data_IF_686308428737
#
_entry.id   IF_686308428737
#
_cell.length_a   1.000
_cell.length_b   1.000
_cell.length_c   1.000
_cell.angle_alpha   90.00
_cell.angle_beta   90.00
_cell.angle_gamma   90.00
#
_symmetry.space_group_name_H-M   'P 1'
#
loop_
_entity.id
_entity.type
_entity.pdbx_description
1 polymer ?
#
# COMPACT_ATOMS: atom_id res chain seq x y z
N UNK A 1 16.32 -16.47 18.99
CA UNK A 1 15.43 -15.69 18.69
C UNK A 1 15.15 -16.33 16.91
N UNK A 2 14.17 -16.60 16.97
CA UNK A 2 13.02 -16.80 15.54
C UNK A 2 13.45 -15.87 14.32
N UNK A 3 14.58 -16.27 13.32
CA UNK A 3 14.74 -15.63 12.09
C UNK A 3 13.25 -15.71 11.39
N UNK A 4 12.45 -14.02 10.71
CA UNK A 4 11.64 -14.15 10.30
C UNK A 4 11.31 -15.14 9.27
N UNK A 5 11.88 -16.34 8.87
CA UNK A 5 11.38 -16.85 7.58
C UNK A 5 11.22 -18.43 9.27
N UNK A 6 11.05 -18.75 10.47
CA UNK A 6 10.68 -19.78 11.14
C UNK A 6 12.17 -20.60 11.19
N UNK A 7 13.50 -20.03 10.72
CA UNK A 7 14.61 -20.83 10.84
C UNK A 7 14.95 -20.77 12.23
N UNK A 8 15.51 -21.76 12.67
CA UNK A 8 16.72 -21.73 14.23
C UNK A 8 17.51 -22.39 13.84
N UNK A 9 18.58 -21.60 13.35
CA UNK A 9 19.89 -22.10 13.24
C UNK A 9 20.68 -23.15 14.11
N UNK A 10 21.24 -23.76 13.39
CA UNK A 10 22.24 -24.62 14.73
C UNK A 10 23.16 -23.86 15.42
N UNK A 11 23.51 -23.99 16.77
CA UNK A 11 23.61 -23.56 17.86
C UNK A 11 25.34 -23.57 17.53
N UNK A 12 26.29 -22.62 16.83
CA UNK A 12 27.89 -23.09 16.67
C UNK A 12 28.55 -23.50 18.14
N UNK A 13 28.05 -23.29 19.12
CA UNK A 13 28.91 -23.93 20.23
C UNK A 13 28.45 -25.76 20.83
N UNK A 14 27.49 -26.36 20.31
CA UNK A 14 27.08 -27.27 20.42
C UNK A 14 27.19 -28.31 18.76
N UNK A 15 28.17 -28.79 18.54
CA UNK A 15 28.34 -30.15 17.66
C UNK A 15 27.49 -30.81 17.46
N UNK A 16 26.48 -30.85 18.43
CA UNK A 16 25.44 -31.52 18.12
C UNK A 16 23.96 -31.34 18.07
N UNK A 17 23.97 -29.54 17.86
CA UNK A 17 22.64 -29.11 17.20
C UNK A 17 22.25 -29.33 15.94
N UNK A 18 20.99 -29.20 15.38
CA UNK A 18 20.84 -29.15 14.14
C UNK A 18 19.87 -27.98 13.84
N UNK A 19 19.86 -27.15 12.56
CA UNK A 19 19.31 -26.58 11.98
C UNK A 19 17.97 -26.96 12.50
N UNK A 20 16.37 -26.20 12.64
CA UNK A 20 15.37 -26.24 13.07
C UNK A 20 14.40 -25.46 11.78
N UNK A 21 13.12 -26.04 11.34
CA UNK A 21 12.29 -24.97 10.99
C UNK A 21 11.18 -25.42 11.48
N UNK A 22 10.38 -24.02 11.89
CA UNK A 22 8.82 -24.28 12.31
C UNK A 22 8.36 -23.82 11.36
N UNK A 23 7.36 -24.78 10.53
CA UNK A 23 6.22 -24.52 9.94
C UNK A 23 4.74 -24.35 10.34
N UNK A 24 3.91 -23.75 9.84
CA UNK A 24 2.72 -24.19 9.93
C UNK A 24 2.30 -25.52 9.53
N UNK A 25 1.12 -26.02 9.86
CA UNK A 25 0.39 -27.87 10.03
C UNK A 25 0.39 -27.39 8.11
N UNK A 26 -0.10 -26.97 7.28
CA UNK A 26 -0.26 -26.95 5.82
C UNK A 26 0.73 -26.68 5.36
N UNK A 27 1.77 -25.77 5.56
CA UNK A 27 2.92 -26.30 5.15
C UNK A 27 3.99 -27.16 4.95
N UNK A 28 3.74 -28.30 6.53
CA UNK A 28 4.26 -29.16 6.72
C UNK A 28 3.54 -30.29 5.95
N UNK A 29 2.15 -30.50 5.75
CA UNK A 29 1.36 -31.31 5.20
C UNK A 29 1.57 -31.14 3.50
N UNK A 30 1.99 -29.73 3.56
CA UNK A 30 2.44 -30.03 1.84
C UNK A 30 3.83 -30.50 1.35
N UNK A 31 4.94 -30.30 2.07
CA UNK A 31 6.63 -30.53 2.22
C UNK A 31 6.35 -32.00 2.48
N UNK A 32 5.73 -33.13 3.59
CA UNK A 32 5.51 -34.21 3.58
C UNK A 32 5.01 -35.26 2.53
N UNK A 33 4.49 -34.34 1.42
CA UNK A 33 3.86 -34.46 0.33
C UNK A 33 4.85 -34.66 -1.22
N UNK A 34 6.42 -34.35 -0.47
CA UNK A 34 7.34 -33.46 -1.57
C UNK A 34 6.50 -32.05 -2.28
N UNK A 35 5.80 -31.41 -2.46
CA UNK A 35 5.24 -30.00 -2.79
C UNK A 35 5.89 -28.87 -2.23
N UNK A 36 5.67 -28.33 -2.99
CA UNK A 36 6.25 -26.62 -2.35
C UNK A 36 4.96 -26.22 -1.67
N UNK A 37 4.69 -25.40 -0.31
CA UNK A 37 3.58 -24.71 0.19
C UNK A 37 3.22 -23.77 -0.70
N UNK A 38 1.79 -23.75 -0.71
CA UNK A 38 0.80 -22.49 -1.96
C UNK A 38 1.71 -21.31 -1.47
N UNK A 39 1.97 -20.73 -0.36
CA UNK A 39 2.73 -19.24 0.34
C UNK A 39 3.58 -19.42 0.07
N UNK A 40 4.84 -20.45 -0.27
CA UNK A 40 6.08 -20.51 -0.08
C UNK A 40 6.72 -18.99 -0.82
N UNK A 41 7.84 -18.22 -0.46
CA UNK A 41 8.57 -17.07 -0.84
C UNK A 41 8.86 -17.82 -2.76
N UNK A 42 9.31 -18.99 -2.55
CA UNK A 42 9.86 -19.44 -3.92
C UNK A 42 8.44 -19.74 -4.82
N UNK A 43 7.52 -19.31 -4.92
CA UNK A 43 5.79 -19.02 -5.36
C UNK A 43 5.31 -17.68 -6.49
N UNK A 44 7.03 -17.57 -6.65
CA UNK A 44 6.93 -15.95 -7.10
C UNK A 44 5.79 -14.95 -6.41
N UNK A 45 5.91 -15.61 -5.10
CA UNK A 45 5.39 -14.27 -3.69
C UNK A 45 6.49 -13.52 -3.03
N UNK A 46 7.88 -13.79 -3.49
CA UNK A 46 8.58 -12.72 -3.20
C UNK A 46 8.83 -11.95 -4.31
N UNK A 47 9.07 -10.40 -4.01
CA UNK A 47 9.27 -9.61 -5.60
C UNK A 47 11.15 -8.77 -4.70
N UNK A 48 11.12 -8.86 -4.35
CA UNK A 48 12.76 -8.04 -3.87
C UNK A 48 12.41 -7.07 -2.85
N UNK A 49 12.85 -6.04 -2.80
CA UNK A 49 12.97 -4.73 -2.34
C UNK A 49 13.52 -3.89 -2.90
N UNK A 50 12.20 -2.90 -2.91
CA UNK A 50 12.43 -1.17 -4.09
C UNK A 50 14.14 -0.37 -3.37
N UNK A 51 14.80 -0.31 -4.77
CA UNK A 51 15.38 1.19 -4.89
C UNK A 51 15.35 1.72 -3.37
N UNK A 52 16.52 2.18 -2.50
CA UNK A 52 15.72 2.92 -1.74
C UNK A 52 15.11 3.83 -1.83
N UNK A 53 15.60 5.31 -2.88
CA UNK A 53 14.73 5.97 -3.27
C UNK A 53 12.90 6.25 -3.23
N UNK A 54 12.59 4.93 -3.09
CA UNK A 54 10.88 4.29 -3.44
C UNK A 54 10.75 3.64 -2.45
N UNK A 55 11.54 3.56 -1.30
CA UNK A 55 11.03 2.39 0.30
C UNK A 55 10.09 3.56 1.17
N UNK A 56 10.06 4.54 0.85
CA UNK A 56 9.27 5.25 1.91
C UNK A 56 8.03 5.67 1.07
N UNK A 57 7.45 5.07 -0.60
CA UNK A 57 6.38 5.55 -1.04
C UNK A 57 5.13 4.80 -0.46
N UNK A 58 4.01 6.18 -0.28
CA UNK A 58 2.82 6.29 0.23
C UNK A 58 1.87 5.49 -0.12
N UNK A 59 1.02 4.48 0.66
CA UNK A 59 -0.03 3.51 0.19
C UNK A 59 -0.78 4.12 -0.88
N UNK A 60 -1.36 5.73 -0.92
CA UNK A 60 -1.87 6.51 -1.82
C UNK A 60 -0.74 6.52 -3.24
N UNK A 61 0.38 6.53 -3.24
CA UNK A 61 1.45 6.93 -4.40
C UNK A 61 1.52 5.45 -4.96
N UNK A 62 1.37 4.28 -4.28
CA UNK A 62 1.24 2.91 -4.91
C UNK A 62 -0.27 3.02 -5.12
N UNK A 63 -1.37 2.96 -4.56
CA UNK A 63 -2.68 3.26 -5.33
C UNK A 63 -2.64 3.48 -6.33
N UNK A 64 -2.29 4.85 -6.83
CA UNK A 64 -2.02 5.92 -8.62
C UNK A 64 -1.33 4.58 -8.86
N UNK A 65 -0.36 4.14 -8.68
CA UNK A 65 0.54 3.08 -9.62
C UNK A 65 -0.14 1.82 -9.84
N UNK A 66 -1.35 1.23 -9.41
CA UNK A 66 -1.94 0.08 -8.93
C UNK A 66 -2.58 -0.27 -10.63
N UNK A 67 -2.04 -1.08 -10.91
CA UNK A 67 -2.79 -2.18 -12.10
C UNK A 67 -3.23 -2.48 -12.43
N UNK A 68 -4.26 -3.40 -11.19
CA UNK A 68 -5.22 -3.60 -10.57
C UNK A 68 -5.64 -3.15 -9.47
N UNK A 69 -6.84 -2.84 -9.48
CA UNK A 69 -7.65 -3.03 -7.88
C UNK A 69 -8.87 -3.58 -7.96
N UNK A 70 -9.18 -4.27 -6.91
CA UNK A 70 -10.39 -4.73 -6.00
C UNK A 70 -10.80 -3.91 -4.57
N UNK A 71 -10.20 -3.36 -4.50
CA UNK A 71 -10.57 -3.09 -3.34
C UNK A 71 -11.33 -1.23 -3.35
N UNK A 72 -12.39 -1.55 -2.46
CA UNK A 72 -12.76 0.23 -1.88
C UNK A 72 -12.45 0.18 -0.43
N UNK A 73 -11.78 1.82 -0.30
CA UNK A 73 -11.07 2.06 1.19
C UNK A 73 -11.91 2.98 1.50
N UNK A 74 -12.56 2.44 2.81
CA UNK A 74 -13.43 3.74 3.34
C UNK A 74 -12.10 3.79 4.59
N UNK A 75 -11.78 5.40 5.00
CA UNK A 75 -11.18 5.53 6.20
C UNK A 75 -11.78 6.69 6.95
N UNK A 76 -11.83 6.08 8.50
CA UNK A 76 -12.72 7.21 8.91
C UNK A 76 -11.94 7.89 9.68
N UNK A 77 -12.04 8.81 10.10
CA UNK A 77 -10.77 10.10 10.91
C UNK A 77 -11.62 10.41 11.89
N UNK A 78 -10.90 10.63 13.05
CA UNK A 78 -11.65 11.22 14.13
C UNK A 78 -10.62 12.74 14.93
N UNK A 79 -10.94 13.15 15.08
CA UNK A 79 -10.91 14.35 16.01
C UNK A 79 -10.37 14.17 17.14
N UNK A 80 -9.24 14.19 17.45
CA UNK A 80 -9.42 13.23 19.09
C UNK A 80 -9.01 14.60 19.94
N UNK A 81 -8.24 15.34 19.95
CA UNK A 81 -7.77 16.99 20.71
C UNK A 81 -7.93 17.72 20.28
N UNK A 82 -8.58 18.71 21.04
CA UNK A 82 -8.68 20.37 21.11
C UNK A 82 -7.24 21.27 20.56
N UNK A 83 -6.60 20.62 20.89
CA UNK A 83 -5.10 21.17 21.38
C UNK A 83 -4.91 21.30 19.57
N UNK A 84 -4.31 22.10 18.73
CA UNK A 84 -3.76 22.43 17.49
C UNK A 84 -2.11 22.37 17.58
N UNK A 85 -1.80 21.63 18.95
CA UNK A 85 -0.30 21.50 18.90
C UNK A 85 0.19 19.64 18.94
N UNK A 86 -1.07 19.10 18.92
CA UNK A 86 -1.03 18.20 19.03
C UNK A 86 -0.61 17.21 18.06
N UNK A 87 0.48 16.48 17.36
CA UNK A 87 1.03 16.14 15.98
C UNK A 87 -0.26 14.78 15.91
N UNK A 88 -0.75 14.10 16.64
CA UNK A 88 -2.22 12.97 16.21
C UNK A 88 -3.29 13.66 16.86
N UNK A 89 -3.68 14.81 15.85
CA UNK A 89 -4.71 15.26 16.04
C UNK A 89 -5.97 14.39 15.73
N UNK A 90 -5.59 13.59 14.62
CA UNK A 90 -6.28 12.64 14.53
C UNK A 90 -6.12 11.22 14.45
N UNK A 91 -7.16 10.44 14.60
CA UNK A 91 -6.70 9.23 15.21
C UNK A 91 -8.11 8.25 13.77
N UNK A 92 -7.36 7.03 12.98
CA UNK A 92 -8.48 6.93 12.39
C UNK A 92 -8.07 5.13 12.05
N UNK A 93 -8.87 4.94 11.38
CA UNK A 93 -8.59 3.15 10.39
C UNK A 93 -9.32 3.06 9.14
N UNK A 94 -8.48 2.45 8.58
CA UNK A 94 -8.72 2.08 7.28
C UNK A 94 -9.46 1.09 6.96
N UNK A 95 -10.46 0.56 6.34
CA UNK A 95 -11.45 -0.35 6.34
C UNK A 95 -11.31 -0.79 5.02
N UNK A 96 -10.20 -2.19 4.28
CA UNK A 96 -10.74 -2.23 2.49
C UNK A 96 -11.68 -3.23 2.12
N UNK A 97 -12.60 -3.15 1.40
CA UNK A 97 -13.86 -4.25 1.13
C UNK A 97 -13.24 -4.39 -0.28
N UNK A 98 -13.58 -5.61 -0.71
CA UNK A 98 -13.43 -6.00 -2.04
C UNK A 98 -14.71 -5.76 -2.93
N UNK A 99 -14.53 -5.41 -3.64
CA UNK A 99 -15.44 -4.91 -5.12
C UNK A 99 -15.19 -5.86 -6.45
N UNK A 100 -16.92 -6.30 -6.21
CA UNK A 100 -17.11 -7.17 -7.74
C UNK A 100 -16.34 -6.63 -9.54
N UNK A 101 -15.76 -5.26 -9.08
CA UNK A 101 -15.48 -4.95 -9.95
C UNK A 101 -13.76 -4.79 -10.56
N UNK A 102 -13.11 -5.55 -11.05
CA UNK A 102 -11.94 -5.23 -11.56
C UNK A 102 -11.76 -4.25 -12.13
N UNK A 103 -10.96 -3.02 -11.48
CA UNK A 103 -10.77 -2.39 -12.54
C UNK A 103 -9.26 -2.82 -12.58
N UNK A 104 -8.73 -2.31 -14.37
CA UNK A 104 -7.52 -2.68 -14.65
C UNK A 104 -7.15 -1.62 -15.53
N UNK A 105 -5.87 -1.12 -15.38
CA UNK A 105 -5.28 0.03 -15.66
C UNK A 105 -4.83 -0.77 -16.82
N UNK A 106 -5.82 0.46 -18.10
CA UNK A 106 -4.32 0.24 -19.11
C UNK A 106 -3.57 1.63 -19.42
N UNK A 107 -4.05 2.91 -19.03
CA UNK A 107 -2.87 3.88 -18.65
C UNK A 107 -2.88 4.03 -16.79
N UNK A 108 -1.84 4.74 -17.10
CA UNK A 108 -1.10 5.24 -15.20
C UNK A 108 -0.54 6.51 -15.58
N UNK A 109 -0.31 7.21 -14.31
CA UNK A 109 -0.89 6.69 -13.05
C UNK A 109 -2.52 6.90 -13.51
N UNK A 110 -3.68 6.47 -12.27
CA UNK A 110 -4.54 6.67 -12.28
C UNK A 110 -4.81 8.07 -12.06
N UNK A 111 -6.09 9.14 -12.61
CA UNK A 111 -6.50 10.09 -12.55
C UNK A 111 -7.14 10.78 -11.28
N UNK A 112 -7.46 11.12 -10.90
CA UNK A 112 -7.90 11.75 -9.24
C UNK A 112 -8.85 11.39 -9.11
N UNK A 113 -10.13 11.48 -10.06
CA UNK A 113 -11.38 11.03 -10.18
C UNK A 113 -11.03 9.53 -10.01
N UNK A 114 -10.68 8.64 -10.35
CA UNK A 114 -10.80 7.52 -10.29
C UNK A 114 -9.97 6.57 -9.09
N UNK A 115 -9.25 7.30 -8.56
CA UNK A 115 -8.81 7.19 -6.67
C UNK A 115 -10.32 7.72 -5.91
N UNK A 116 -11.05 8.53 -6.17
CA UNK A 116 -12.29 9.17 -5.52
C UNK A 116 -13.26 8.21 -5.57
N UNK A 117 -13.35 7.25 -6.52
CA UNK A 117 -14.96 6.54 -6.76
C UNK A 117 -14.43 5.44 -6.03
N UNK A 118 -13.04 5.26 -5.15
CA UNK A 118 -12.89 3.86 -4.60
C UNK A 118 -12.06 4.32 -3.34
N UNK A 119 -12.30 5.59 -2.91
CA UNK A 119 -12.11 6.18 -1.84
C UNK A 119 -12.47 7.23 -0.94
N UNK A 120 -13.22 6.44 0.22
CA UNK A 120 -13.86 7.40 0.90
C UNK A 120 -13.48 7.83 2.29
N UNK A 121 -13.27 9.17 2.42
CA UNK A 121 -12.58 9.91 3.93
C UNK A 121 -14.37 10.22 4.49
N UNK A 122 -14.52 9.23 5.70
CA UNK A 122 -15.22 9.86 6.84
C UNK A 122 -14.93 10.69 8.05
N UNK A 123 -15.08 11.69 8.38
CA UNK A 123 -14.49 12.58 9.22
C UNK A 123 -15.71 12.63 10.62
N UNK A 124 -14.93 11.97 11.41
CA UNK A 124 -15.86 12.58 12.83
C UNK A 124 -15.19 13.65 13.63
N UNK A 125 -15.87 15.04 13.66
CA UNK A 125 -15.58 15.58 14.83
C UNK A 125 -15.82 16.78 14.93
N UNK A 126 -15.37 18.02 15.85
CA UNK A 126 -16.25 19.24 15.72
C UNK A 126 -15.29 20.16 14.70
N UNK A 127 -16.29 20.54 13.77
CA UNK A 127 -15.63 21.40 12.66
C UNK A 127 -15.36 20.95 11.33
N UNK A 128 -14.94 22.01 10.75
CA UNK A 128 -14.22 20.99 9.27
C UNK A 128 -12.97 20.92 9.05
N UNK A 129 -12.86 19.68 8.16
CA UNK A 129 -11.31 18.82 7.40
C UNK A 129 -10.74 20.36 6.63
N UNK A 130 -9.00 20.32 7.45
CA UNK A 130 -8.55 20.51 7.04
C UNK A 130 -7.55 20.32 5.84
N UNK A 131 -7.24 20.83 4.73
CA UNK A 131 -6.75 20.20 3.72
C UNK A 131 -5.16 19.49 4.11
N UNK A 132 -4.14 20.30 5.09
CA UNK A 132 -3.00 19.83 5.98
C UNK A 132 -3.07 18.54 6.43
N UNK A 133 -4.16 18.71 7.40
CA UNK A 133 -4.62 16.90 7.91
C UNK A 133 -4.61 15.81 7.18
N UNK A 134 -5.39 15.62 5.44
CA UNK A 134 -5.16 14.93 4.44
C UNK A 134 -3.90 14.75 4.00
N UNK A 135 -3.27 15.85 3.93
CA UNK A 135 -1.80 15.59 2.99
C UNK A 135 -0.92 14.75 3.84
N UNK A 136 -1.23 14.53 5.13
CA UNK A 136 -0.29 13.44 5.83
C UNK A 136 -0.57 12.46 5.76
N UNK A 137 -2.04 11.29 5.33
CA UNK A 137 -2.67 10.49 5.13
C UNK A 137 -2.60 9.84 4.07
N UNK A 138 -2.68 10.80 3.03
CA UNK A 138 -3.16 10.74 1.88
C UNK A 138 -2.31 11.55 0.44
N UNK A 139 -0.89 12.00 1.08
CA UNK A 139 0.17 12.38 0.23
C UNK A 139 0.73 11.88 -1.32
N UNK A 140 0.45 12.66 -1.87
CA UNK A 140 0.92 12.12 -3.16
C UNK A 140 2.37 12.68 -3.84
N UNK A 141 3.53 12.46 -4.08
CA UNK A 141 4.39 13.04 -4.19
C UNK A 141 4.93 12.91 -6.21
N UNK A 142 4.27 13.78 -7.07
CA UNK A 142 4.34 13.55 -8.10
C UNK A 142 5.69 12.78 -8.84
N UNK A 143 6.85 13.30 -8.33
CA UNK A 143 8.28 12.92 -9.11
C UNK A 143 8.28 11.71 -8.44
N UNK A 144 8.01 11.47 -7.00
CA UNK A 144 7.79 9.12 -6.70
C UNK A 144 7.02 8.87 -7.77
N UNK A 145 5.96 9.23 -7.94
CA UNK A 145 4.96 9.14 -8.98
C UNK A 145 5.49 8.10 -10.46
N UNK A 146 5.79 9.24 -10.78
CA UNK A 146 6.84 9.21 -11.87
C UNK A 146 7.85 8.19 -12.01
N UNK A 147 8.79 8.57 -11.04
CA UNK A 147 10.22 7.56 -11.03
C UNK A 147 9.70 6.03 -10.77
N UNK A 148 8.74 5.47 -9.66
CA UNK A 148 8.00 4.08 -9.53
C UNK A 148 7.66 3.22 -10.73
N UNK A 149 6.56 4.32 -11.27
CA UNK A 149 5.88 3.97 -12.97
C UNK A 149 7.08 3.49 -14.14
N UNK A 150 8.02 4.41 -13.58
CA UNK A 150 9.72 3.85 -14.73
C UNK A 150 10.10 2.82 -14.53
N UNK A 151 10.54 2.61 -12.89
CA UNK A 151 10.51 1.77 -12.32
C UNK A 151 10.03 0.27 -12.56
N UNK A 152 8.79 0.28 -12.43
CA UNK A 152 8.15 -0.59 -12.67
C UNK A 152 7.76 -1.22 -13.87
N UNK A 153 8.10 -0.49 -14.95
CA UNK A 153 7.94 -0.48 -16.39
C UNK A 153 8.85 -1.29 -17.01
N UNK A 154 10.18 -1.23 -16.42
CA UNK A 154 11.59 -1.53 -16.68
C UNK A 154 11.98 -3.72 -15.92
N UNK A 155 10.85 -3.23 -14.58
CA UNK A 155 11.44 -4.62 -13.48
C UNK A 155 10.47 -5.17 -13.71
N UNK A 156 8.87 -4.60 -13.84
CA UNK A 156 7.81 -6.04 -13.95
C UNK A 156 6.98 -6.25 -14.97
N UNK A 157 6.80 -7.18 -16.14
CA UNK A 157 6.41 -7.73 -16.93
C UNK A 157 4.85 -7.39 -16.98
N UNK A 158 3.98 -7.12 -15.70
CA UNK A 158 3.12 -6.80 -15.82
C UNK A 158 2.67 -5.19 -16.42
N UNK A 159 4.02 -4.52 -16.22
CA UNK A 159 3.94 -3.27 -16.77
C UNK A 159 4.82 -2.71 -17.88
N UNK A 160 5.00 -3.95 -17.95
CA UNK A 160 5.85 -3.27 -19.72
C UNK A 160 5.26 -2.60 -21.05
N UNK A 161 3.91 -3.14 -21.25
CA UNK A 161 3.05 -2.53 -22.10
C UNK A 161 2.29 -1.38 -21.66
N UNK A 162 2.00 -0.95 -20.15
CA UNK A 162 1.19 0.06 -19.76
C UNK A 162 1.70 1.24 -20.69
N UNK A 163 0.81 2.48 -20.72
CA UNK A 163 1.07 3.36 -21.09
C UNK A 163 1.24 4.32 -19.78
N UNK A 164 2.05 5.03 -20.10
CA UNK A 164 2.37 6.17 -18.78
C UNK A 164 1.61 7.71 -19.37
N UNK A 165 0.94 7.95 -18.83
CA UNK A 165 -0.01 9.59 -19.24
C UNK A 165 0.84 10.35 -18.57
N UNK A 166 1.39 11.43 -19.23
CA UNK A 166 1.38 12.59 -18.45
C UNK A 166 0.64 13.36 -18.20
N UNK A 167 -0.42 13.71 -18.99
CA UNK A 167 -1.46 14.18 -18.54
C UNK A 167 -2.25 13.69 -17.61
N UNK A 168 -2.16 12.24 -17.05
CA UNK A 168 -2.91 11.78 -16.13
C UNK A 168 -2.02 12.42 -14.44
N UNK A 169 -0.55 12.42 -14.79
CA UNK A 169 0.44 12.95 -13.69
C UNK A 169 -0.19 14.13 -13.74
N UNK A 170 -0.26 15.18 -14.43
CA UNK A 170 -0.33 16.62 -14.49
C UNK A 170 -1.04 16.96 -13.74
N UNK A 171 -2.63 16.24 -13.24
CA UNK A 171 -3.35 16.28 -12.96
C UNK A 171 -2.86 16.74 -11.12
N UNK A 172 -1.78 15.98 -10.52
CA UNK A 172 -1.47 16.03 -9.49
C UNK A 172 -0.64 17.19 -8.94
N UNK A 173 -0.30 17.55 -7.83
CA UNK A 173 0.35 18.76 -7.19
C UNK A 173 1.98 17.92 -7.03
N UNK A 174 2.66 18.99 -6.98
CA UNK A 174 3.88 18.43 -7.51
C UNK A 174 4.28 17.32 -6.27
N UNK A 175 3.57 17.87 -4.82
CA UNK A 175 3.79 17.41 -3.67
C UNK A 175 1.97 17.61 -2.47
N UNK A 176 1.35 16.86 -2.51
CA UNK A 176 0.22 17.40 -1.75
C UNK A 176 -0.49 15.85 -1.95
N UNK A 177 -1.87 16.47 -1.51
CA UNK A 177 -3.08 15.24 -1.52
C UNK A 177 -3.87 15.08 -2.64
N UNK A 178 -4.77 14.30 -2.88
CA UNK A 178 -5.45 13.56 -4.08
C UNK A 178 -5.96 14.63 -4.50
N UNK A 179 -6.19 15.61 -5.04
CA UNK A 179 -7.01 16.68 -6.40
C UNK A 179 -8.83 16.26 -5.63
N UNK A 180 -9.26 17.01 -5.35
CA UNK A 180 -10.80 16.50 -5.05
C UNK A 180 -11.40 15.93 -4.01
N UNK A 181 -10.30 15.88 -3.16
CA UNK A 181 -10.45 14.54 -2.24
C UNK A 181 -11.13 15.22 -0.81
N UNK A 182 -10.82 16.57 -0.72
CA UNK A 182 -11.34 16.90 0.44
C UNK A 182 -12.97 17.67 0.35
N UNK A 183 -13.10 17.97 -0.90
CA UNK A 183 -14.39 18.04 -1.36
C UNK A 183 -15.35 16.63 -0.80
N UNK A 184 -15.00 15.57 -1.25
CA UNK A 184 -15.21 14.38 -1.22
C UNK A 184 -15.10 13.81 0.81
N UNK A 185 -15.06 14.91 1.08
CA UNK A 185 -15.25 14.42 2.77
C UNK A 185 -16.76 14.02 2.85
N UNK A 186 -17.38 12.99 3.55
CA UNK A 186 -18.29 13.16 4.22
C UNK A 186 -17.72 13.23 5.37
N UNK A 187 -19.17 14.31 6.36
CA UNK A 187 -18.91 14.53 7.53
C UNK A 187 -20.23 13.50 8.05
N UNK A 188 -19.77 13.00 9.40
CA UNK A 188 -20.56 12.61 9.89
C UNK A 188 -20.27 13.20 12.00
N UNK A 189 -21.71 13.91 11.86
CA UNK A 189 -21.77 14.65 13.08
C UNK A 189 -21.78 13.87 14.58
#
# INVERSE_FOLDING_TARGET
MLEFAGIQPADPNNPGSASSLSVCEECYSSLQKGKIPCFALKNHLYRGILPEELQDLTWVEEMVCALHRTTAHVTRLYHYSTSEKDPFLFHGNTCAHDMNVISTASVLPRAPSNLLDQLSVVFVGPGPVKKEHLGVIFRVRKAKVWRFLLWLKKNNRLYSTLTISQENLDMYEEDGTIPGLLEAVIHDK
#
